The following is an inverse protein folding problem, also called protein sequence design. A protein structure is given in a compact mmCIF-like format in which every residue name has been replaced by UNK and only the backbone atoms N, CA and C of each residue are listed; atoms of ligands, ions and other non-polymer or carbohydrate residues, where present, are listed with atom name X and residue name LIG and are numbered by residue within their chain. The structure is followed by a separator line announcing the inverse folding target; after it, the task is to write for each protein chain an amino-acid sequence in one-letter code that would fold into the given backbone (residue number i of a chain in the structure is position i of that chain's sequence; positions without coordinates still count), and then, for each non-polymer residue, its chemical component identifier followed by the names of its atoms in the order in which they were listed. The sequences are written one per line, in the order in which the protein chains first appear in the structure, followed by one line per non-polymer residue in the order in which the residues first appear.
data_IF_149710571914
#
_entry.id   IF_149710571914
#
_cell.length_a   1.000
_cell.length_b   1.000
_cell.length_c   1.000
_cell.angle_alpha   90.00
_cell.angle_beta   90.00
_cell.angle_gamma   90.00
#
_symmetry.space_group_name_H-M   'P 1'
#
loop_
_entity.id
_entity.type
_entity.pdbx_description
1 polymer ?
#
# COMPACT_ATOMS: atom_id res chain seq x y z
N UNK A 1 -62.69 -20.21 -54.88
CA UNK A 1 -62.89 -20.82 -53.71
C UNK A 1 -61.46 -21.51 -53.37
N UNK A 2 -60.58 -21.88 -52.67
CA UNK A 2 -60.06 -22.62 -51.77
C UNK A 2 -58.61 -21.41 -50.91
N UNK A 3 -59.47 -21.31 -49.55
CA UNK A 3 -58.40 -20.67 -48.84
C UNK A 3 -57.34 -21.72 -47.83
N UNK A 4 -56.14 -21.39 -48.05
CA UNK A 4 -55.02 -22.24 -47.31
C UNK A 4 -54.22 -21.58 -46.52
N UNK A 5 -54.77 -21.84 -45.26
CA UNK A 5 -53.27 -21.98 -44.03
C UNK A 5 -52.01 -21.42 -44.51
N UNK A 6 -51.06 -20.65 -43.93
CA UNK A 6 -49.58 -20.48 -43.83
C UNK A 6 -50.09 -20.03 -42.84
N UNK A 7 -49.36 -21.27 -41.88
CA UNK A 7 -48.97 -21.16 -40.49
C UNK A 7 -47.80 -20.52 -40.05
N UNK A 8 -47.62 -20.11 -39.33
CA UNK A 8 -46.40 -19.25 -38.97
C UNK A 8 -44.95 -19.99 -38.52
N UNK A 9 -44.31 -19.73 -39.38
CA UNK A 9 -42.73 -20.74 -39.40
C UNK A 9 -42.36 -19.22 -37.95
N UNK A 10 -42.60 -18.49 -37.66
CA UNK A 10 -41.83 -17.16 -37.07
C UNK A 10 -41.93 -17.16 -35.29
N UNK A 11 -42.65 -18.68 -35.14
CA UNK A 11 -42.64 -18.68 -33.50
C UNK A 11 -41.79 -20.08 -33.05
N UNK A 12 -40.56 -20.50 -33.47
CA UNK A 12 -39.79 -21.50 -33.12
C UNK A 12 -38.06 -20.82 -32.92
N UNK A 13 -38.08 -19.87 -33.45
CA UNK A 13 -36.67 -19.33 -32.93
C UNK A 13 -36.29 -18.22 -31.98
N UNK A 14 -37.27 -18.56 -30.99
CA UNK A 14 -37.11 -17.38 -29.93
C UNK A 14 -36.90 -18.21 -28.50
N UNK A 15 -36.96 -19.55 -28.20
CA UNK A 15 -36.66 -20.50 -27.17
C UNK A 15 -35.03 -20.68 -26.97
N UNK A 16 -33.93 -20.13 -27.63
CA UNK A 16 -32.52 -20.41 -27.48
C UNK A 16 -31.99 -19.45 -27.21
N UNK A 17 -31.94 -18.28 -26.44
CA UNK A 17 -30.95 -17.94 -25.41
C UNK A 17 -31.02 -16.75 -24.39
N UNK A 18 -31.95 -17.61 -23.34
CA UNK A 18 -31.26 -17.31 -21.72
C UNK A 18 -30.42 -17.73 -21.43
N UNK A 19 -29.14 -16.77 -21.93
CA UNK A 19 -28.16 -16.97 -20.89
C UNK A 19 -28.41 -16.04 -19.97
N UNK A 20 -29.30 -16.92 -18.89
CA UNK A 20 -28.64 -16.15 -17.83
C UNK A 20 -27.87 -15.74 -16.87
N UNK A 21 -27.80 -14.75 -17.41
CA UNK A 21 -26.82 -13.89 -16.27
C UNK A 21 -27.10 -14.20 -14.91
N UNK A 22 -26.00 -15.09 -14.20
CA UNK A 22 -26.62 -14.95 -12.65
C UNK A 22 -25.76 -13.94 -12.13
N UNK A 23 -27.17 -13.42 -12.12
CA UNK A 23 -27.00 -12.25 -10.94
C UNK A 23 -26.83 -12.35 -9.46
N UNK A 24 -25.30 -11.79 -9.21
CA UNK A 24 -25.39 -11.77 -7.59
C UNK A 24 -26.60 -11.75 -6.98
N UNK A 25 -26.97 -13.22 -5.95
CA UNK A 25 -27.71 -12.89 -5.14
C UNK A 25 -26.95 -11.88 -3.80
N UNK A 26 -27.80 -10.64 -3.97
CA UNK A 26 -27.87 -9.78 -2.70
C UNK A 26 -28.58 -9.98 -1.62
N UNK A 27 -27.15 -10.23 -0.94
CA UNK A 27 -27.62 -10.42 0.52
C UNK A 27 -26.91 -11.28 1.23
N UNK A 28 -25.51 -12.18 1.26
CA UNK A 28 -24.65 -12.19 2.06
C UNK A 28 -23.50 -11.54 1.91
N UNK A 29 -23.46 -10.14 3.17
CA UNK A 29 -22.37 -9.48 3.46
C UNK A 29 -20.86 -10.47 3.35
N UNK A 30 -20.10 -10.68 2.26
CA UNK A 30 -18.82 -11.64 2.57
C UNK A 30 -17.99 -10.71 3.32
N UNK A 31 -17.29 -11.53 3.53
CA UNK A 31 -16.28 -10.84 5.30
C UNK A 31 -15.30 -9.79 3.54
N UNK A 32 -14.70 -8.76 4.25
CA UNK A 32 -13.37 -8.57 3.56
C UNK A 32 -12.78 -7.22 4.18
N UNK A 33 -11.39 -6.89 3.91
CA UNK A 33 -10.79 -6.03 3.87
C UNK A 33 -10.56 -5.60 2.92
N UNK A 34 -9.56 -4.16 3.65
CA UNK A 34 -8.75 -3.44 2.79
C UNK A 34 -7.33 -3.61 3.28
N UNK A 35 -6.59 -3.95 2.12
CA UNK A 35 -4.94 -3.66 2.16
C UNK A 35 -4.40 -2.65 1.54
N UNK A 36 -4.11 -1.80 2.78
CA UNK A 36 -3.32 -0.52 2.09
C UNK A 36 -1.92 -0.10 2.49
N UNK A 37 -1.37 0.62 2.15
CA UNK A 37 0.15 0.90 2.53
C UNK A 37 -0.12 2.58 3.19
N UNK A 38 -0.58 3.21 4.47
CA UNK A 38 -0.40 3.97 5.28
C UNK A 38 0.63 4.68 6.12
N UNK A 39 0.62 5.70 6.23
CA UNK A 39 2.20 5.97 7.15
C UNK A 39 1.12 7.09 8.18
N UNK A 40 1.20 6.84 9.15
CA UNK A 40 0.72 7.65 10.06
C UNK A 40 1.65 8.99 10.12
N UNK A 41 1.13 10.01 9.57
CA UNK A 41 2.16 11.43 9.49
C UNK A 41 2.08 12.02 10.95
N UNK A 42 1.25 11.94 11.91
CA UNK A 42 1.45 12.07 13.36
C UNK A 42 2.44 11.55 14.07
N UNK A 43 2.79 10.34 13.75
CA UNK A 43 3.63 9.66 14.54
C UNK A 43 5.10 9.61 13.60
N UNK A 44 5.30 10.24 12.27
CA UNK A 44 6.15 10.26 11.42
C UNK A 44 6.67 11.81 11.74
N UNK A 45 5.94 12.80 12.56
CA UNK A 45 6.28 13.94 13.00
C UNK A 45 7.11 13.84 13.76
N UNK A 46 6.39 13.23 15.10
CA UNK A 46 7.06 12.78 16.12
C UNK A 46 8.47 12.19 16.31
N UNK A 47 8.42 11.38 15.20
CA UNK A 47 9.70 10.77 15.27
C UNK A 47 11.01 11.84 14.27
N UNK A 48 10.75 12.49 13.88
CA UNK A 48 11.73 13.63 13.03
C UNK A 48 11.76 14.18 13.85
N UNK A 49 10.57 14.52 14.79
CA UNK A 49 11.00 16.05 16.33
C UNK A 49 12.11 15.23 17.46
N UNK A 50 11.76 14.21 17.66
CA UNK A 50 12.87 13.16 18.28
C UNK A 50 14.13 13.30 17.72
N UNK A 51 14.59 12.82 16.46
CA UNK A 51 15.42 12.54 15.67
C UNK A 51 16.14 13.97 15.80
N UNK A 52 15.80 14.93 15.61
CA UNK A 52 15.81 16.59 15.54
C UNK A 52 16.51 16.64 16.90
N UNK A 53 15.73 16.61 18.02
CA UNK A 53 16.31 16.83 19.43
C UNK A 53 17.67 15.56 19.51
N UNK A 54 17.57 14.84 19.25
CA UNK A 54 19.26 13.46 19.11
C UNK A 54 20.07 14.49 18.59
N UNK A 55 20.31 14.41 17.45
CA UNK A 55 20.92 15.42 16.32
C UNK A 55 22.10 16.69 17.66
N UNK A 56 20.73 17.26 17.80
CA UNK A 56 21.43 18.61 18.88
C UNK A 56 21.73 18.27 20.03
N UNK A 57 22.18 16.75 20.74
CA UNK A 57 22.64 16.86 22.07
C UNK A 57 23.92 15.79 21.47
N UNK A 58 23.88 15.27 19.92
CA UNK A 58 25.03 14.05 19.79
C UNK A 58 26.73 15.20 19.77
N UNK A 59 27.22 14.74 20.45
CA UNK A 59 28.82 15.27 20.18
C UNK A 59 29.55 15.13 19.28
N UNK A 60 29.52 14.53 18.23
CA UNK A 60 30.08 13.86 17.00
C UNK A 60 29.26 14.92 15.33
N UNK A 61 27.98 15.93 16.30
CA UNK A 61 27.35 16.74 14.98
C UNK A 61 27.98 18.17 15.73
N UNK A 62 28.76 18.15 16.98
CA UNK A 62 28.76 19.27 17.72
C UNK A 62 29.54 20.56 15.98
N UNK A 63 29.10 21.67 16.05
CA UNK A 63 29.93 22.30 15.14
C UNK A 63 29.52 21.45 13.87
N UNK A 64 28.96 20.86 13.64
CA UNK A 64 28.41 19.90 12.17
C UNK A 64 27.30 21.07 11.73
N UNK A 65 26.90 21.78 10.35
CA UNK A 65 25.80 21.87 9.73
C UNK A 65 24.88 20.62 9.45
N UNK A 66 24.43 20.30 9.81
CA UNK A 66 23.36 18.75 9.93
C UNK A 66 22.26 19.52 10.38
N UNK A 67 20.90 18.95 9.43
CA UNK A 67 19.57 18.99 9.84
C UNK A 67 19.34 17.79 8.86
N UNK A 68 17.63 17.56 9.82
CA UNK A 68 16.67 17.08 9.24
C UNK A 68 15.36 17.31 9.48
N UNK A 69 15.29 17.79 8.37
CA UNK A 69 13.43 18.14 7.92
C UNK A 69 12.61 17.93 7.62
N UNK A 70 11.60 17.96 8.24
CA UNK A 70 10.16 16.90 7.59
C UNK A 70 9.85 18.11 7.07
N UNK A 71 9.24 17.71 5.45
CA UNK A 71 8.89 18.61 4.20
C UNK A 71 7.09 17.95 4.29
N UNK A 72 6.08 18.45 3.21
CA UNK A 72 4.73 18.05 3.45
C UNK A 72 4.69 16.85 3.08
N UNK A 73 5.51 15.75 1.90
CA UNK A 73 5.43 14.27 1.53
C UNK A 73 6.78 14.08 1.23
N UNK A 74 7.86 14.45 1.95
CA UNK A 74 9.37 13.99 2.22
C UNK A 74 10.02 14.60 3.81
N UNK A 75 10.75 14.28 3.64
CA UNK A 75 11.93 14.22 5.03
C UNK A 75 13.66 14.26 4.29
N UNK A 76 13.58 15.66 4.37
CA UNK A 76 14.87 16.14 3.93
C UNK A 76 16.21 16.21 4.92
N UNK A 77 17.18 15.21 4.42
CA UNK A 77 18.32 14.99 5.49
C UNK A 77 19.85 15.79 4.64
N UNK A 78 20.44 17.10 5.54
CA UNK A 78 21.17 17.88 5.18
C UNK A 78 22.64 17.77 6.04
N UNK A 79 23.79 17.31 5.37
CA UNK A 79 25.30 17.66 6.26
C UNK A 79 26.41 17.35 5.27
N UNK A 80 27.30 18.34 5.63
CA UNK A 80 28.82 18.03 4.65
C UNK A 80 28.89 17.27 4.10
N UNK A 81 29.03 15.63 4.52
CA UNK A 81 29.64 14.65 3.84
C UNK A 81 28.64 13.05 4.03
N UNK A 82 28.83 12.88 3.01
CA UNK A 82 27.76 11.37 2.84
C UNK A 82 27.88 10.55 3.65
N UNK A 83 28.67 10.52 4.45
CA UNK A 83 28.75 9.22 6.07
C UNK A 83 28.02 10.03 6.57
N UNK A 84 28.10 11.55 6.95
CA UNK A 84 27.06 12.02 7.80
C UNK A 84 25.44 12.04 7.30
N UNK A 85 25.02 11.92 6.07
CA UNK A 85 23.58 11.95 5.61
C UNK A 85 23.68 10.31 6.15
N UNK A 86 24.29 8.85 5.88
CA UNK A 86 23.84 8.30 6.82
C UNK A 86 23.87 8.41 8.00
N UNK A 87 24.20 8.75 8.84
CA UNK A 87 24.21 8.60 10.37
C UNK A 87 22.98 9.50 10.53
N UNK A 88 22.56 10.94 9.97
CA UNK A 88 21.69 10.92 10.19
C UNK A 88 19.97 10.30 9.74
N UNK A 89 20.29 9.34 8.78
CA UNK A 89 19.30 7.98 7.97
C UNK A 89 19.75 6.95 9.26
N UNK A 90 20.06 6.85 10.12
CA UNK A 90 20.23 5.78 11.31
C UNK A 90 19.31 6.45 12.29
N UNK A 91 20.04 7.80 12.88
CA UNK A 91 19.07 8.20 13.87
C UNK A 91 17.56 8.37 13.65
N UNK A 92 17.52 8.73 12.70
CA UNK A 92 16.17 8.95 11.60
C UNK A 92 15.32 7.39 11.75
N UNK A 93 15.89 6.48 11.69
CA UNK A 93 15.12 5.37 11.26
C UNK A 93 15.10 4.36 12.26
N UNK A 94 16.10 5.14 13.67
CA UNK A 94 15.91 4.49 15.23
C UNK A 94 14.39 5.18 15.45
N UNK A 95 14.44 6.71 15.29
CA UNK A 95 13.16 6.94 15.81
C UNK A 95 11.86 6.74 15.33
N UNK A 96 12.02 6.21 14.12
CA UNK A 96 10.56 5.71 13.16
C UNK A 96 10.19 4.18 13.92
N UNK A 97 11.52 3.99 14.39
CA UNK A 97 10.83 1.87 14.68
C UNK A 97 10.39 2.42 16.14
N UNK A 98 11.05 3.02 16.90
CA UNK A 98 10.58 3.33 18.42
C UNK A 98 8.97 3.82 18.55
N UNK A 99 8.46 4.36 17.19
CA UNK A 99 7.16 5.32 17.06
C UNK A 99 6.31 3.98 16.09
N UNK A 100 6.85 2.90 15.52
CA UNK A 100 6.02 1.97 15.27
C UNK A 100 5.69 2.34 14.04
N UNK A 101 6.44 3.31 13.19
CA UNK A 101 6.38 3.61 11.96
C UNK A 101 7.15 3.35 10.88
N UNK A 102 7.35 2.12 9.64
CA UNK A 102 7.90 1.51 9.11
C UNK A 102 8.48 1.99 7.76
N UNK A 103 9.97 2.19 8.59
CA UNK A 103 10.86 3.03 7.83
C UNK A 103 10.93 2.36 6.02
N UNK A 104 10.45 1.27 5.74
CA UNK A 104 10.52 0.78 4.59
C UNK A 104 9.44 1.64 3.32
N UNK A 105 8.73 2.53 4.07
CA UNK A 105 7.58 3.77 3.34
C UNK A 105 8.63 4.91 2.74
N UNK A 106 9.86 4.66 3.50
CA UNK A 106 10.49 6.51 3.29
C UNK A 106 11.56 5.55 2.04
N UNK A 107 11.48 5.94 0.88
CA UNK A 107 11.94 5.95 -0.45
C UNK A 107 13.17 6.83 -0.64
N UNK A 108 14.22 6.41 -0.58
CA UNK A 108 15.70 7.04 -0.91
C UNK A 108 15.91 7.96 -2.16
N UNK A 109 15.72 9.01 -2.15
CA UNK A 109 16.02 9.65 -3.52
C UNK A 109 18.16 9.19 -3.36
N UNK A 110 18.45 9.79 -4.46
CA UNK A 110 19.76 9.97 -4.64
C UNK A 110 20.61 10.91 -3.81
N UNK A 111 21.69 11.06 -3.37
CA UNK A 111 22.80 12.23 -2.66
C UNK A 111 23.26 13.18 -3.67
N UNK A 112 22.62 13.97 -3.17
CA UNK A 112 22.82 15.76 -4.25
C UNK A 112 23.82 16.25 -3.17
N UNK A 113 25.07 17.07 -4.34
CA UNK A 113 25.50 18.34 -4.00
C UNK A 113 24.83 19.78 -4.21
N UNK A 114 24.94 20.11 -2.84
CA UNK A 114 24.22 21.96 -2.67
C UNK A 114 25.50 22.71 -2.01
N UNK A 115 26.28 22.92 -2.85
CA UNK A 115 27.60 23.78 -2.50
C UNK A 115 28.53 23.32 -1.67
N UNK A 116 28.36 23.67 -0.28
CA UNK A 116 29.27 22.79 1.04
C UNK A 116 28.50 21.70 1.06
N UNK A 117 27.51 20.99 1.23
CA UNK A 117 26.72 20.25 1.83
C UNK A 117 26.13 19.21 1.15
N UNK A 118 26.08 18.36 1.13
CA UNK A 118 25.29 16.67 0.97
C UNK A 118 23.56 17.14 1.20
N UNK A 119 23.26 16.67 0.60
CA UNK A 119 21.64 16.19 0.44
C UNK A 119 20.91 15.14 0.36
N UNK A 120 20.07 14.52 0.89
CA UNK A 120 19.12 13.50 0.46
C UNK A 120 18.34 13.44 0.89
N UNK A 121 16.76 13.30 -0.27
CA UNK A 121 15.50 13.23 -0.03
C UNK A 121 14.90 12.25 0.38
N UNK A 122 14.45 11.89 1.42
CA UNK A 122 13.36 10.54 1.29
C UNK A 122 12.07 10.99 1.33
N UNK A 123 11.11 10.63 -0.14
CA UNK A 123 10.29 10.72 0.09
C UNK A 123 8.93 9.42 0.65
N UNK A 124 8.28 10.03 1.14
CA UNK A 124 7.38 9.43 1.88
C UNK A 124 6.00 8.47 0.85
N UNK A 125 6.18 7.41 0.65
CA UNK A 125 5.05 5.95 -0.27
C UNK A 125 4.06 6.71 0.61
N UNK A 126 2.58 7.00 0.11
CA UNK A 126 1.65 7.02 0.77
C UNK A 126 0.69 6.39 -0.36
N UNK A 127 -0.10 5.30 -0.15
CA UNK A 127 -1.47 4.59 -0.87
C UNK A 127 -0.46 3.46 -1.76
N UNK A 128 -0.90 2.13 -2.12
CA UNK A 128 -0.33 1.20 -3.09
C UNK A 128 -0.73 1.56 -4.61
N UNK A 129 0.56 2.33 -5.41
CA UNK A 129 0.40 2.35 -6.39
C UNK A 129 -0.30 0.69 -7.29
N UNK A 130 0.18 1.21 -8.32
CA UNK A 130 -0.30 0.64 -9.47
C UNK A 130 0.55 -0.73 -9.54
N UNK A 131 1.85 -0.73 -9.45
CA UNK A 131 2.98 -1.70 -9.44
C UNK A 131 3.16 -2.54 -8.12
N UNK A 132 2.69 -2.13 -7.02
CA UNK A 132 2.71 -2.49 -5.60
C UNK A 132 1.10 -3.23 -5.79
N UNK A 133 0.34 -2.72 -6.02
CA UNK A 133 -1.31 -3.17 -5.56
C UNK A 133 -0.76 -4.38 -6.72
N UNK A 134 -0.33 -4.90 -7.91
CA UNK A 134 -0.39 -5.46 -8.61
C UNK A 134 0.38 -6.70 -8.18
N UNK A 135 1.60 -6.54 -7.14
CA UNK A 135 2.56 -7.36 -6.81
C UNK A 135 1.45 -8.05 -5.09
N UNK A 136 0.68 -7.37 -4.52
CA UNK A 136 -0.28 -7.68 -3.82
C UNK A 136 -1.31 -8.63 -4.53
N UNK A 137 -1.85 -8.40 -5.08
CA UNK A 137 -2.99 -9.95 -5.80
C UNK A 137 -2.46 -10.37 -6.13
N UNK A 138 -0.80 -10.20 -6.66
CA UNK A 138 -0.35 -11.43 -7.43
C UNK A 138 0.32 -12.78 -6.45
N UNK A 139 0.39 -12.36 -5.07
CA UNK A 139 0.59 -12.84 -3.89
C UNK A 139 -0.64 -13.24 -3.32
N UNK A 140 -1.60 -12.71 -3.04
CA UNK A 140 -2.86 -13.47 -2.59
C UNK A 140 -3.00 -14.55 -3.94
N UNK A 141 -2.94 -14.35 -5.30
CA UNK A 141 -3.58 -15.39 -6.23
C UNK A 141 -2.68 -16.26 -6.35
N UNK A 142 -1.31 -16.27 -6.30
CA UNK A 142 -0.14 -17.61 -6.04
C UNK A 142 -0.54 -18.57 -4.48
N UNK A 143 -1.21 -17.43 -3.27
CA UNK A 143 -1.20 -18.18 -2.53
C UNK A 143 -2.56 -19.48 -2.35
N UNK A 144 -3.07 -19.51 -3.57
CA UNK A 144 -4.38 -20.41 -3.72
C UNK A 144 -5.59 -20.59 -3.03
N UNK A 145 -5.55 -19.58 -2.65
CA UNK A 145 -6.84 -19.32 -1.17
C UNK A 145 -8.23 -18.90 -2.07
N UNK A 146 -9.20 -19.20 -1.34
CA UNK A 146 -10.71 -19.40 -1.78
C UNK A 146 -10.95 -17.59 -1.68
N UNK A 147 -10.21 -16.87 -1.99
CA UNK A 147 -10.38 -15.22 -1.78
C UNK A 147 -10.87 -14.63 -3.35
N UNK A 148 -10.96 -13.62 -3.42
CA UNK A 148 -11.03 -12.41 -4.32
C UNK A 148 -10.37 -11.26 -4.29
N UNK A 149 -9.44 -10.68 -4.91
CA UNK A 149 -8.92 -9.52 -4.48
C UNK A 149 -9.32 -9.03 -5.79
N UNK A 150 -9.47 -7.11 -5.86
CA UNK A 150 -9.57 -6.03 -6.63
C UNK A 150 -8.98 -4.69 -6.20
N UNK A 151 -8.27 -4.18 -7.38
CA UNK A 151 -7.63 -2.93 -6.95
C UNK A 151 -8.74 -1.85 -7.34
N UNK A 152 -8.57 -1.08 -6.05
CA UNK A 152 -9.47 -0.02 -5.94
C UNK A 152 -8.65 1.53 -5.40
N UNK A 153 -8.21 1.73 -6.63
CA UNK A 153 -7.47 3.36 -6.43
C UNK A 153 -6.18 3.01 -6.03
N UNK A 154 -5.73 3.30 -4.34
CA UNK A 154 -4.61 2.97 -3.91
C UNK A 154 -4.44 1.89 -3.11
N UNK A 155 -5.81 1.08 -2.52
CA UNK A 155 -5.89 0.09 -2.14
C UNK A 155 -6.03 -1.36 -2.74
N UNK A 156 -5.92 -2.26 -2.42
CA UNK A 156 -6.95 -3.78 -2.42
C UNK A 156 -7.97 -4.25 -1.80
N UNK A 157 -8.99 -4.38 -2.12
CA UNK A 157 -9.97 -5.43 -1.67
C UNK A 157 -9.82 -6.25 -1.47
N UNK A 158 -9.74 -7.52 -0.50
CA UNK A 158 -9.83 -8.92 -0.11
C UNK A 158 -11.19 -9.37 0.06
N UNK A 159 -11.93 -10.10 -0.72
CA UNK A 159 -12.86 -10.38 0.07
C UNK A 159 -13.31 -12.30 -0.08
N UNK A 160 -13.50 -12.76 1.25
CA UNK A 160 -13.87 -14.11 1.44
C UNK A 160 -14.99 -14.94 1.62
N UNK A 161 -15.40 -16.23 1.61
CA UNK A 161 -16.58 -16.86 1.80
C UNK A 161 -16.04 -16.85 3.54
N UNK A 162 -15.11 -17.03 3.86
CA UNK A 162 -15.10 -17.02 5.60
C UNK A 162 -13.76 -16.43 5.89
N UNK A 163 -14.29 -15.91 7.35
CA UNK A 163 -13.48 -15.15 8.22
C UNK A 163 -11.67 -15.72 8.45
N UNK A 164 -11.60 -16.93 8.40
CA UNK A 164 -10.38 -17.83 8.05
C UNK A 164 -9.49 -17.53 6.90
N UNK A 165 -10.65 -17.71 5.35
CA UNK A 165 -9.51 -17.71 4.40
C UNK A 165 -9.14 -15.94 4.38
N UNK A 166 -9.72 -15.03 5.01
CA UNK A 166 -8.94 -14.05 5.30
C UNK A 166 -7.87 -13.75 5.71
N UNK A 167 -8.06 -14.64 6.92
CA UNK A 167 -7.03 -14.46 8.13
C UNK A 167 -5.88 -15.47 7.36
N UNK A 168 -5.78 -16.29 6.49
CA UNK A 168 -5.09 -16.83 5.77
C UNK A 168 -4.17 -16.02 4.66
N UNK A 169 -5.39 -15.13 4.35
CA UNK A 169 -4.59 -13.88 3.03
C UNK A 169 -3.85 -12.75 3.48
N UNK A 170 -3.58 -12.90 4.99
CA UNK A 170 -3.58 -11.78 6.01
C UNK A 170 -2.10 -12.68 6.21
N UNK A 171 -2.45 -13.65 6.36
CA UNK A 171 -0.70 -14.39 6.95
C UNK A 171 0.11 -14.46 5.46
N UNK A 172 -0.72 -15.02 4.48
CA UNK A 172 0.33 -14.61 3.38
C UNK A 172 1.04 -14.07 2.99
N UNK A 173 0.10 -12.68 2.87
CA UNK A 173 0.82 -11.19 2.71
C UNK A 173 2.13 -11.01 3.81
N UNK A 174 1.95 -11.13 5.22
CA UNK A 174 2.59 -10.47 6.10
C UNK A 174 4.23 -11.61 5.48
N UNK A 175 3.84 -12.76 5.28
CA UNK A 175 5.17 -13.84 4.91
C UNK A 175 5.74 -13.41 3.73
N UNK A 176 5.09 -12.61 2.57
CA UNK A 176 5.18 -12.49 1.69
C UNK A 176 6.76 -11.42 1.05
N UNK A 177 7.65 -11.33 0.53
CA UNK A 177 8.82 -10.86 0.64
C UNK A 177 8.71 -9.11 -0.28
N UNK A 178 7.58 -8.56 0.17
CA UNK A 178 7.05 -6.94 -0.13
C UNK A 178 8.28 -5.98 0.11
N UNK A 179 8.34 -5.34 -0.65
CA UNK A 179 9.21 -4.21 -0.25
C UNK A 179 8.66 -2.79 0.61
N UNK A 180 6.90 -2.84 0.60
CA UNK A 180 6.60 -1.98 1.10
C UNK A 180 5.76 -2.65 2.71
N UNK A 181 5.57 -1.57 3.43
CA UNK A 181 4.28 -1.98 4.70
C UNK A 181 3.28 -2.04 4.45
N UNK A 182 2.60 -3.21 4.71
CA UNK A 182 1.00 -2.99 4.49
C UNK A 182 0.45 -3.03 5.85
N UNK A 183 -1.21 -2.57 5.81
CA UNK A 183 -1.73 -2.53 6.67
C UNK A 183 -3.60 -2.99 6.31
N UNK A 184 -3.77 -3.21 7.18
CA UNK A 184 -5.09 -4.36 7.07
C UNK A 184 -6.44 -3.24 7.77
N UNK A 185 -7.23 -2.63 7.22
CA UNK A 185 -8.16 -1.83 7.32
C UNK A 185 -9.65 -2.47 7.24
N UNK A 186 -10.53 -1.63 7.36
CA UNK A 186 -12.13 -1.60 6.98
C UNK A 186 -12.65 -3.32 6.80
N UNK A 187 -12.29 -3.27 7.93
CA UNK A 187 -12.82 -4.88 7.99
C UNK A 187 -14.62 -5.57 7.92
N UNK A 188 -14.78 -5.46 7.13
CA UNK A 188 -16.04 -6.13 7.32
C UNK A 188 -16.58 -7.41 7.75
N UNK A 189 -17.97 -7.90 8.00
CA UNK A 189 -18.38 -9.36 8.46
C UNK A 189 -19.81 -9.62 7.80
#
# INVERSE_FOLDING_TARGET
VLHRHSANLTQIINLSRQVRFHQPIDGEDMPSFDVVSEMDMHEVRNAVDQAVRELGTRFDFRGVDAKIELEEESILLTAPEEFQIGQLKDILRGKMASRNVDSRALVPGDIEGAGKVKRQRFTMAQGLDKDNARLVTKVLKDSKLKIQSQINGDKVRVTGKKRDDLQDAIAALKNSDLSIPLQYNNFRD
#
